data_IF_676648276761
#
_entry.id   IF_676648276761
#
_cell.length_a   1.000
_cell.length_b   1.000
_cell.length_c   1.000
_cell.angle_alpha   90.00
_cell.angle_beta   90.00
_cell.angle_gamma   90.00
#
_symmetry.space_group_name_H-M   'P 1'
#
loop_
_entity.id
_entity.type
_entity.pdbx_description
1 polymer ?
#
# COMPACT_ATOMS: atom_id res chain seq x y z
N UNK A 1 -6.46 41.41 23.70
CA UNK A 1 -5.80 40.21 22.88
C UNK A 1 -6.86 39.91 21.96
N UNK A 2 -7.05 40.11 20.74
CA UNK A 2 -7.41 39.35 19.34
C UNK A 2 -7.32 38.06 19.16
N UNK A 3 -8.19 37.29 18.43
CA UNK A 3 -8.07 36.04 18.38
C UNK A 3 -6.84 35.48 17.55
N UNK A 4 -6.43 36.46 16.44
CA UNK A 4 -5.22 36.50 15.39
C UNK A 4 -4.12 36.54 16.47
N UNK A 5 -4.01 37.58 17.68
CA UNK A 5 -2.76 37.93 18.32
C UNK A 5 -2.75 37.07 19.26
N UNK A 6 -3.32 35.92 19.53
CA UNK A 6 -3.24 34.21 20.24
C UNK A 6 -2.35 33.36 19.12
N UNK A 7 -3.13 33.18 17.96
CA UNK A 7 -2.47 32.68 17.19
C UNK A 7 -0.79 32.87 16.81
N UNK A 8 -0.80 34.09 16.52
CA UNK A 8 0.37 34.74 16.13
C UNK A 8 1.57 34.34 17.36
N UNK A 9 0.97 34.10 18.46
CA UNK A 9 1.87 34.08 19.98
C UNK A 9 2.03 33.00 20.37
N UNK A 10 1.31 31.44 20.05
CA UNK A 10 1.56 30.03 20.06
C UNK A 10 2.71 29.77 19.10
N UNK A 11 3.73 29.39 19.70
CA UNK A 11 4.66 28.60 19.14
C UNK A 11 4.78 27.71 18.41
N UNK A 12 5.15 27.70 16.87
CA UNK A 12 4.37 25.92 16.04
C UNK A 12 5.68 25.38 16.58
N UNK A 13 5.52 23.96 17.00
CA UNK A 13 6.17 23.18 17.33
C UNK A 13 7.20 22.36 16.34
N UNK A 14 8.17 22.83 16.49
CA UNK A 14 9.09 22.03 15.72
C UNK A 14 10.26 20.85 15.71
N UNK A 15 9.27 20.38 16.41
CA UNK A 15 9.30 19.09 16.33
C UNK A 15 9.71 18.15 15.32
N UNK A 16 10.67 17.65 15.31
CA UNK A 16 11.09 16.96 13.88
C UNK A 16 9.98 15.50 13.58
N UNK A 17 9.11 15.70 12.83
CA UNK A 17 7.90 14.94 12.30
C UNK A 17 8.47 14.01 11.26
N UNK A 18 8.68 12.57 11.85
CA UNK A 18 9.51 11.55 10.68
C UNK A 18 10.85 10.95 11.00
N UNK A 19 11.36 12.18 11.53
CA UNK A 19 13.18 11.48 11.85
C UNK A 19 13.51 10.01 12.65
N UNK A 20 12.48 9.72 13.40
CA UNK A 20 13.03 8.43 14.04
C UNK A 20 12.46 7.51 13.03
N UNK A 21 13.19 7.26 12.09
CA UNK A 21 13.37 5.54 11.63
C UNK A 21 13.49 4.98 12.32
N UNK A 22 12.56 3.58 12.47
CA UNK A 22 12.58 2.81 13.74
C UNK A 22 13.85 1.67 13.63
N UNK A 23 13.95 1.30 14.44
CA UNK A 23 14.95 0.22 14.12
C UNK A 23 14.46 -0.37 13.41
N UNK A 24 15.53 -0.95 12.20
CA UNK A 24 15.37 -1.65 10.94
C UNK A 24 15.41 -3.52 11.67
N UNK A 25 13.91 -4.09 11.56
CA UNK A 25 14.74 -5.41 12.73
C UNK A 25 15.09 -5.71 11.35
N UNK A 26 16.47 -6.57 11.94
CA UNK A 26 16.80 -7.16 10.91
C UNK A 26 15.61 -8.11 10.62
N UNK A 27 15.68 -8.84 9.74
CA UNK A 27 14.86 -9.84 8.96
C UNK A 27 15.44 -11.19 9.00
N UNK A 28 14.98 -11.74 10.31
CA UNK A 28 15.81 -12.85 10.76
C UNK A 28 15.62 -13.74 9.41
N UNK A 29 16.28 -14.50 8.58
CA UNK A 29 16.86 -15.32 7.40
C UNK A 29 15.78 -16.27 7.75
N UNK A 30 14.97 -16.41 6.72
CA UNK A 30 13.75 -17.02 6.77
C UNK A 30 13.75 -18.22 5.78
N UNK A 31 14.03 -19.14 6.18
CA UNK A 31 14.23 -20.68 5.83
C UNK A 31 13.49 -20.88 4.45
N UNK A 32 13.99 -21.11 3.25
CA UNK A 32 12.76 -21.01 1.89
C UNK A 32 11.73 -22.16 1.90
N UNK A 33 10.76 -22.47 1.62
CA UNK A 33 9.48 -22.96 2.24
C UNK A 33 9.16 -24.23 1.36
N UNK A 34 9.11 -25.02 2.25
CA UNK A 34 9.00 -26.14 1.04
C UNK A 34 8.03 -26.63 0.21
N UNK A 35 7.56 -27.20 -0.70
CA UNK A 35 6.30 -27.68 -1.65
C UNK A 35 5.30 -27.34 -0.77
N UNK A 36 5.57 -28.36 0.28
CA UNK A 36 3.97 -28.52 1.40
C UNK A 36 3.74 -27.72 2.38
N UNK A 37 4.34 -26.76 1.97
CA UNK A 37 4.17 -25.65 3.26
C UNK A 37 3.75 -24.83 2.36
N UNK A 38 3.87 -24.27 1.10
CA UNK A 38 3.87 -23.10 0.16
C UNK A 38 2.30 -23.74 0.03
N UNK A 39 2.00 -24.94 -0.28
CA UNK A 39 0.31 -25.64 -0.75
C UNK A 39 -0.46 -25.29 0.37
N UNK A 40 -0.21 -25.70 1.49
CA UNK A 40 -0.90 -25.37 2.63
C UNK A 40 -0.90 -23.98 2.86
N UNK A 41 0.03 -23.28 2.15
CA UNK A 41 -0.30 -21.55 2.83
C UNK A 41 -1.15 -20.98 1.97
N UNK A 42 -1.29 -21.81 0.61
CA UNK A 42 -1.86 -21.11 -0.60
C UNK A 42 -3.36 -21.62 0.13
N UNK A 43 -3.88 -22.70 0.27
CA UNK A 43 -4.84 -23.11 0.47
C UNK A 43 -5.57 -22.31 1.33
N UNK A 44 -4.75 -22.15 2.56
CA UNK A 44 -5.39 -21.31 3.68
C UNK A 44 -5.45 -19.56 3.44
N UNK A 45 -4.72 -19.40 2.51
CA UNK A 45 -4.79 -17.67 1.98
C UNK A 45 -6.13 -17.62 1.23
N UNK A 46 -6.26 -19.17 0.23
CA UNK A 46 -7.45 -18.66 -0.24
C UNK A 46 -8.82 -18.79 0.90
N UNK A 47 -8.79 -19.58 1.11
CA UNK A 47 -10.10 -20.02 2.64
C UNK A 47 -10.07 -18.37 2.98
N UNK A 48 -9.29 -17.77 3.45
CA UNK A 48 -9.44 -16.34 4.33
C UNK A 48 -10.14 -15.26 3.30
N UNK A 49 -9.40 -15.39 1.84
CA UNK A 49 -9.87 -14.73 0.71
C UNK A 49 -11.45 -15.10 0.20
N UNK A 50 -11.85 -15.85 0.51
CA UNK A 50 -13.06 -16.52 -0.01
C UNK A 50 -14.55 -15.66 0.59
N UNK A 51 -15.22 -15.13 -0.26
CA UNK A 51 -15.83 -13.87 0.16
C UNK A 51 -15.49 -12.51 0.62
N UNK A 52 -14.21 -12.13 0.73
CA UNK A 52 -13.80 -10.92 0.81
C UNK A 52 -13.62 -10.12 -0.22
N UNK A 53 -14.36 -8.99 -0.47
CA UNK A 53 -14.31 -7.67 -1.04
C UNK A 53 -13.77 -6.68 -0.59
N UNK A 54 -12.76 -6.45 -1.59
CA UNK A 54 -11.85 -5.05 -1.58
C UNK A 54 -12.81 -3.95 -1.73
N UNK A 55 -13.15 -2.78 -0.57
CA UNK A 55 -13.84 -1.80 -0.95
C UNK A 55 -13.40 -0.39 -2.08
N UNK A 56 -12.14 -0.89 -2.21
CA UNK A 56 -11.63 -0.09 -3.06
C UNK A 56 -11.83 0.09 -4.24
N UNK A 57 -12.01 -1.75 -4.71
CA UNK A 57 -12.23 -2.42 -5.86
C UNK A 57 -13.54 -1.94 -6.64
N UNK A 58 -14.58 -1.71 -5.32
CA UNK A 58 -15.94 -0.92 -5.56
C UNK A 58 -15.89 0.31 -5.97
N UNK A 59 -15.04 1.47 -5.99
CA UNK A 59 -14.67 2.73 -6.27
C UNK A 59 -13.92 2.65 -7.23
N UNK A 60 -12.81 1.56 -7.67
CA UNK A 60 -12.19 1.83 -9.27
C UNK A 60 -13.43 0.85 -9.92
N UNK A 61 -14.33 0.50 -10.10
CA UNK A 61 -15.09 -0.42 -11.20
C UNK A 61 -16.02 1.32 -11.08
N UNK A 62 -16.18 2.03 -10.18
CA UNK A 62 -17.18 2.90 -10.40
C UNK A 62 -16.15 4.13 -10.93
N UNK A 63 -15.37 4.24 -10.60
CA UNK A 63 -14.14 5.29 -11.40
C UNK A 63 -14.00 4.64 -12.98
N UNK A 64 -14.25 3.09 -13.22
CA UNK A 64 -14.10 2.53 -14.39
C UNK A 64 -15.29 3.04 -15.11
N UNK A 65 -16.47 3.12 -14.79
CA UNK A 65 -17.56 3.23 -15.39
C UNK A 65 -17.80 5.04 -15.48
N UNK A 66 -17.37 6.02 -15.19
CA UNK A 66 -17.47 7.19 -14.89
C UNK A 66 -16.12 7.79 -15.77
N UNK A 67 -15.32 6.78 -16.46
CA UNK A 67 -14.28 6.97 -17.43
C UNK A 67 -14.30 7.90 -18.51
N UNK A 68 -14.00 9.01 -18.68
CA UNK A 68 -14.45 9.68 -19.97
C UNK A 68 -13.39 8.76 -21.46
N UNK A 69 -14.01 8.38 -22.43
CA UNK A 69 -13.51 8.08 -23.72
C UNK A 69 -12.45 8.24 -24.06
N UNK A 70 -11.46 9.29 -23.33
CA UNK A 70 -10.25 10.22 -24.00
C UNK A 70 -9.08 9.76 -23.11
N UNK A 71 -9.66 9.02 -21.94
CA UNK A 71 -8.50 8.40 -20.89
C UNK A 71 -8.21 7.15 -21.23
N UNK A 72 -6.81 7.02 -21.52
CA UNK A 72 -6.76 5.66 -21.62
C UNK A 72 -5.63 5.15 -20.42
N UNK A 73 -5.45 3.31 -20.00
CA UNK A 73 -4.18 3.62 -18.75
C UNK A 73 -3.60 3.00 -19.94
N UNK A 74 -2.67 3.11 -19.69
CA UNK A 74 -1.28 3.25 -20.18
C UNK A 74 -0.91 1.29 -18.97
N UNK A 75 -0.93 0.63 -20.03
CA UNK A 75 -0.59 -0.30 -19.03
C UNK A 75 1.37 -0.75 -18.95
N UNK A 76 1.70 -0.43 -17.75
CA UNK A 76 2.72 -1.01 -17.88
C UNK A 76 3.81 -1.92 -18.00
N UNK A 77 4.31 -2.41 -19.14
CA UNK A 77 5.46 -3.31 -19.36
C UNK A 77 5.92 -3.50 -18.99
N UNK A 78 6.07 -4.23 -17.34
CA UNK A 78 6.93 -4.94 -17.03
C UNK A 78 8.08 -5.76 -17.37
N UNK A 79 8.97 -5.42 -18.42
CA UNK A 79 9.67 -5.67 -18.62
C UNK A 79 10.55 -7.04 -18.51
N UNK A 80 10.80 -7.99 -18.54
CA UNK A 80 11.55 -8.88 -18.14
C UNK A 80 11.92 -10.38 -18.98
N UNK A 81 12.25 -9.76 -20.10
CA UNK A 81 12.74 -10.83 -21.11
C UNK A 81 14.06 -10.46 -20.62
N UNK A 82 14.26 -11.45 -20.29
CA UNK A 82 16.00 -11.82 -19.75
C UNK A 82 16.24 -13.28 -20.26
N UNK A 83 16.96 -13.00 -21.97
CA UNK A 83 18.20 -13.52 -22.06
C UNK A 83 18.28 -14.75 -22.24
N UNK A 84 18.11 -15.42 -23.99
CA UNK A 84 19.14 -16.23 -25.01
C UNK A 84 19.36 -17.47 -23.62
#
# INVERSE_FOLDING_TARGET
MTPIERLLAEELPTGTFGHAQPPRRHARPIRPWTAEEQAQHLADLNAALEGWQDPGEHAARDRARHRPAHLRVVEGTSGSEAAA
#
